data_IF_802259755334
#
_entry.id   IF_802259755334
#
_cell.length_a   1.000
_cell.length_b   1.000
_cell.length_c   1.000
_cell.angle_alpha   90.00
_cell.angle_beta   90.00
_cell.angle_gamma   90.00
#
_symmetry.space_group_name_H-M   'P 1'
#
loop_
_entity.id
_entity.type
_entity.pdbx_description
1 polymer ?
#
# COMPACT_ATOMS: atom_id res chain seq x y z
N UNK A 1 6.70 -33.89 -0.64
CA UNK A 1 6.68 -33.88 -0.47
C UNK A 1 6.16 -33.43 -0.14
N UNK A 2 5.85 -33.08 0.00
CA UNK A 2 5.53 -32.24 0.27
C UNK A 2 4.94 -31.43 0.60
N UNK A 3 4.40 -31.84 0.36
CA UNK A 3 3.78 -30.97 0.56
C UNK A 3 4.01 -30.52 1.29
N UNK A 4 3.74 -30.38 1.88
CA UNK A 4 3.35 -29.79 2.27
C UNK A 4 3.04 -29.20 2.62
N UNK A 5 2.53 -29.48 2.30
CA UNK A 5 2.28 -28.61 2.47
C UNK A 5 1.55 -27.75 2.63
N UNK A 6 0.58 -27.42 2.66
CA UNK A 6 -0.40 -27.08 2.71
C UNK A 6 -0.54 -26.99 4.26
N UNK A 7 0.09 -25.96 4.66
CA UNK A 7 -0.37 -26.39 5.78
C UNK A 7 -1.02 -25.17 6.71
N UNK A 8 -1.67 -25.57 8.07
CA UNK A 8 -2.30 -24.89 8.63
C UNK A 8 -1.56 -23.36 9.01
N UNK A 9 -0.22 -23.70 9.21
CA UNK A 9 0.76 -22.41 9.44
C UNK A 9 0.36 -21.50 8.33
N UNK A 10 0.08 -22.34 6.99
CA UNK A 10 0.21 -21.43 6.01
C UNK A 10 -1.05 -20.56 5.92
N UNK A 11 -1.90 -20.71 5.93
CA UNK A 11 -3.61 -20.42 6.30
C UNK A 11 -3.30 -19.23 7.02
N UNK A 12 -2.35 -19.96 8.22
CA UNK A 12 -2.36 -18.35 9.26
C UNK A 12 -1.74 -17.67 9.40
N UNK A 13 -0.79 -17.72 8.06
CA UNK A 13 0.31 -16.87 7.80
C UNK A 13 -0.89 -16.28 6.74
N UNK A 14 -1.69 -15.93 6.05
CA UNK A 14 -2.24 -15.14 5.06
C UNK A 14 -2.46 -14.14 5.77
N UNK A 15 -3.21 -14.06 6.55
CA UNK A 15 -3.46 -12.72 7.14
C UNK A 15 -1.90 -11.73 7.41
N UNK A 16 -0.77 -12.50 7.59
CA UNK A 16 0.54 -11.78 7.55
C UNK A 16 1.18 -11.45 6.50
N UNK A 17 0.31 -12.38 5.51
CA UNK A 17 1.28 -11.98 3.85
C UNK A 17 0.45 -10.76 3.46
N UNK A 18 -0.94 -11.00 3.93
CA UNK A 18 -2.14 -9.52 3.38
C UNK A 18 -1.30 -8.88 3.95
N UNK A 19 -1.14 -8.69 5.06
CA UNK A 19 -0.82 -7.00 5.79
C UNK A 19 0.65 -6.59 5.53
N UNK A 20 1.55 -7.58 5.03
CA UNK A 20 2.59 -7.17 3.97
C UNK A 20 2.67 -6.79 3.34
N UNK A 21 1.62 -7.39 2.54
CA UNK A 21 1.43 -6.57 0.74
C UNK A 21 1.08 -5.49 1.04
N UNK A 22 -0.06 -4.77 1.96
CA UNK A 22 -0.75 -3.80 2.16
C UNK A 22 0.63 -3.00 2.59
N UNK A 23 1.16 -3.33 3.19
CA UNK A 23 2.48 -2.36 3.83
C UNK A 23 3.37 -2.40 2.77
N UNK A 24 3.70 -3.02 1.83
CA UNK A 24 4.57 -2.84 1.16
C UNK A 24 3.98 -1.66 0.31
N UNK A 25 2.94 -2.11 -0.24
CA UNK A 25 1.83 -1.48 -1.49
C UNK A 25 1.85 0.18 -0.46
N UNK A 26 1.81 0.43 0.54
CA UNK A 26 2.00 1.73 1.08
C UNK A 26 3.33 2.56 1.27
N UNK A 27 4.36 1.85 0.99
CA UNK A 27 5.99 1.86 0.94
C UNK A 27 5.80 2.59 -0.15
N UNK A 28 5.74 1.91 -1.01
CA UNK A 28 5.56 1.85 -3.14
C UNK A 28 5.00 3.49 -2.75
N UNK A 29 3.93 3.32 -2.05
CA UNK A 29 3.11 4.74 -2.86
C UNK A 29 3.98 5.80 -2.09
N UNK A 30 3.92 5.65 -1.19
CA UNK A 30 4.71 6.71 -0.43
C UNK A 30 6.00 7.18 -0.97
N UNK A 31 6.78 6.00 -1.62
CA UNK A 31 8.26 6.33 -2.08
C UNK A 31 7.89 7.21 -3.58
N UNK A 32 7.16 6.75 -4.40
CA UNK A 32 6.69 7.50 -5.48
C UNK A 32 6.28 8.72 -5.30
N UNK A 33 5.05 9.28 -3.90
CA UNK A 33 4.55 10.50 -3.79
C UNK A 33 5.78 11.36 -3.38
N UNK A 34 7.06 10.68 -2.53
CA UNK A 34 8.02 11.56 -1.88
C UNK A 34 9.15 12.22 -3.23
N UNK A 35 9.07 11.12 -4.63
CA UNK A 35 9.74 11.49 -5.61
C UNK A 35 8.31 13.10 -6.68
N UNK A 36 7.69 13.28 -5.67
CA UNK A 36 6.57 13.89 -6.96
C UNK A 36 6.09 13.29 -8.12
N UNK A 37 6.02 12.06 -7.72
CA UNK A 37 5.48 11.03 -8.95
C UNK A 37 4.18 11.02 -8.67
N UNK A 38 3.06 10.55 -9.98
CA UNK A 38 1.91 10.33 -9.74
C UNK A 38 1.86 8.86 -9.59
N UNK A 39 0.77 8.51 -9.61
CA UNK A 39 0.92 6.99 -9.71
C UNK A 39 -0.99 6.58 -10.43
N UNK A 40 -0.83 5.36 -10.86
CA UNK A 40 -2.48 5.29 -11.39
C UNK A 40 -2.97 3.83 -10.80
N UNK A 41 -4.32 4.01 -10.20
CA UNK A 41 -4.69 2.93 -10.04
C UNK A 41 -6.57 3.04 -10.66
N UNK A 42 -6.56 1.70 -10.26
CA UNK A 42 -8.14 1.40 -10.52
C UNK A 42 -9.08 1.53 -9.19
N UNK A 43 -10.36 2.63 -9.93
CA UNK A 43 -11.00 2.76 -9.28
C UNK A 43 -12.89 2.84 -9.88
N UNK A 44 -13.47 2.52 -9.03
CA UNK A 44 -14.98 1.64 -9.79
C UNK A 44 -14.48 1.79 -11.20
N UNK A 45 -13.69 0.43 -11.86
CA UNK A 45 -13.86 0.18 -12.98
C UNK A 45 -13.37 0.80 -13.84
N UNK A 46 -12.01 2.21 -13.41
CA UNK A 46 -11.55 2.87 -14.29
C UNK A 46 -10.43 3.38 -13.61
N UNK A 47 -9.86 3.62 -14.55
CA UNK A 47 -8.01 3.94 -14.09
C UNK A 47 -7.46 5.40 -13.96
N UNK A 48 -7.58 5.66 -12.46
CA UNK A 48 -7.57 7.28 -12.31
C UNK A 48 -6.05 7.73 -11.75
N UNK A 49 -5.81 8.75 -12.00
CA UNK A 49 -4.47 9.05 -11.35
C UNK A 49 -4.47 10.07 -9.95
N UNK A 50 -3.21 9.10 -9.32
CA UNK A 50 -3.32 9.45 -8.17
C UNK A 50 -2.28 10.82 -8.15
N UNK A 51 -2.67 11.83 -7.12
CA UNK A 51 -1.59 12.62 -6.93
C UNK A 51 -0.42 12.66 -5.53
N UNK A 52 0.52 13.02 -5.72
CA UNK A 52 1.43 12.97 -4.16
C UNK A 52 0.51 13.60 -3.22
N UNK A 53 0.13 14.38 -3.14
CA UNK A 53 -1.01 15.05 -2.28
C UNK A 53 -1.98 14.19 -1.18
N UNK A 54 -2.88 13.21 -2.62
CA UNK A 54 -3.63 12.65 -2.46
C UNK A 54 -3.22 11.30 -1.91
N UNK A 55 -2.18 10.90 -2.53
CA UNK A 55 -1.20 9.85 -1.06
C UNK A 55 -0.98 10.08 -0.27
N UNK A 56 -0.08 11.22 0.07
CA UNK A 56 0.02 11.60 1.14
C UNK A 56 -1.26 11.66 2.91
N UNK A 57 -2.22 12.14 2.17
CA UNK A 57 -3.56 12.56 2.84
C UNK A 57 -4.31 11.03 3.16
N UNK A 58 -4.19 10.08 2.13
CA UNK A 58 -4.69 8.43 2.50
C UNK A 58 -3.89 8.20 3.60
N UNK A 59 -2.52 8.56 4.11
CA UNK A 59 -1.76 7.72 5.02
C UNK A 59 -1.77 8.51 6.10
N UNK A 60 -2.75 10.16 6.32
CA UNK A 60 -2.39 11.12 7.17
C UNK A 60 -1.41 11.75 7.62
N UNK A 61 -0.73 12.00 6.22
CA UNK A 61 0.18 12.72 5.72
C UNK A 61 -0.06 14.46 5.24
N UNK A 62 0.91 15.27 5.72
CA UNK A 62 0.65 16.56 5.14
C UNK A 62 1.26 16.71 3.33
N UNK A 63 1.35 17.77 3.07
CA UNK A 63 1.90 17.73 1.43
C UNK A 63 3.45 17.42 1.34
N UNK A 64 3.73 17.45 2.43
CA UNK A 64 5.37 17.11 2.38
C UNK A 64 5.68 16.00 2.77
N UNK A 65 4.38 14.96 3.30
CA UNK A 65 4.80 13.69 3.44
C UNK A 65 5.16 13.82 4.81
N UNK A 66 4.45 14.81 5.99
CA UNK A 66 4.99 14.23 7.54
C UNK A 66 3.98 14.59 7.83
N UNK A 67 3.78 13.99 9.14
CA UNK A 67 2.33 13.72 10.07
C UNK A 67 2.18 14.31 10.22
N UNK A 68 0.92 14.57 10.18
CA UNK A 68 -0.33 16.01 10.51
C UNK A 68 -0.63 15.96 12.04
N UNK A 69 0.00 16.89 12.64
CA UNK A 69 -0.43 17.42 13.91
C UNK A 69 -1.56 17.63 14.42
N UNK A 70 -2.37 17.73 14.89
CA UNK A 70 -3.70 19.13 15.24
C UNK A 70 -2.82 19.59 16.82
#
# INVERSE_FOLDING_TARGET
MAEQATQPAELLDQAAIERAHQLAARDALLEHARMGRTVSEWRDGRVVTVTPEEIFARYGLDANGKPVTS
#
